data_IF_703998905509
#
_entry.id   IF_703998905509
#
_cell.length_a   1.000
_cell.length_b   1.000
_cell.length_c   1.000
_cell.angle_alpha   90.00
_cell.angle_beta   90.00
_cell.angle_gamma   90.00
#
_symmetry.space_group_name_H-M   'P 1'
#
loop_
_entity.id
_entity.type
_entity.pdbx_description
1 polymer ?
#
# COMPACT_ATOMS: atom_id res chain seq x y z
N UNK A 1 -0.42 -21.88 12.25
CA UNK A 1 0.61 -21.20 11.54
C UNK A 1 0.11 -19.69 11.90
N UNK A 2 1.48 -18.92 12.63
CA UNK A 2 0.81 -17.55 12.78
C UNK A 2 0.17 -16.65 11.70
N UNK A 3 -0.37 -15.73 11.59
CA UNK A 3 -1.34 -15.34 10.21
C UNK A 3 -0.20 -14.24 10.01
N UNK A 4 0.40 -14.06 8.99
CA UNK A 4 1.31 -12.65 8.35
C UNK A 4 0.56 -12.03 7.18
N UNK A 5 1.24 -10.53 7.01
CA UNK A 5 0.59 -10.02 5.96
C UNK A 5 1.60 -9.31 5.38
N UNK A 6 1.81 -9.18 3.64
CA UNK A 6 2.19 -7.99 3.29
C UNK A 6 1.63 -7.09 2.30
N UNK A 7 1.35 -5.52 3.34
CA UNK A 7 0.94 -4.45 2.49
C UNK A 7 2.00 -4.01 1.50
N UNK A 8 1.33 -4.11 -0.48
CA UNK A 8 1.92 -3.56 -1.23
C UNK A 8 1.43 -2.45 -1.71
N UNK A 9 1.81 -1.36 -1.36
CA UNK A 9 1.18 0.18 -2.46
C UNK A 9 1.78 0.65 -3.29
N UNK A 10 1.09 0.78 -4.45
CA UNK A 10 2.18 1.37 -5.46
C UNK A 10 1.19 2.50 -5.64
N UNK A 11 1.61 3.79 -5.37
CA UNK A 11 2.18 5.09 -5.64
C UNK A 11 1.24 5.41 -6.90
N UNK A 12 0.06 6.19 -6.76
CA UNK A 12 -0.30 7.09 -8.01
C UNK A 12 -0.98 5.94 -9.19
N UNK A 13 -1.36 4.73 -8.56
CA UNK A 13 -1.77 3.31 -9.48
C UNK A 13 -3.20 3.24 -9.70
N UNK A 14 -3.83 3.97 -10.91
CA UNK A 14 -5.33 3.90 -11.42
C UNK A 14 -5.28 2.49 -11.38
N UNK A 15 -6.84 1.97 -11.46
CA UNK A 15 -7.83 0.81 -11.60
C UNK A 15 -7.49 0.60 -13.05
N UNK A 16 -8.01 1.47 -14.10
CA UNK A 16 -8.20 1.92 -15.28
C UNK A 16 -6.60 1.11 -16.16
N UNK A 17 -5.43 1.40 -15.42
CA UNK A 17 -4.00 0.93 -15.88
C UNK A 17 -4.02 -0.18 -15.44
N UNK A 18 -4.09 -0.67 -14.50
CA UNK A 18 -4.04 -2.28 -13.92
C UNK A 18 -5.37 -2.86 -14.92
N UNK A 19 -6.29 -2.72 -15.51
CA UNK A 19 -6.83 -3.42 -16.41
C UNK A 19 -6.49 -3.30 -17.93
N UNK A 20 -5.32 -2.29 -18.17
CA UNK A 20 -5.03 -1.99 -19.63
C UNK A 20 -3.31 -2.32 -19.67
N UNK A 21 -2.80 -2.52 -18.48
CA UNK A 21 -1.59 -3.11 -18.23
C UNK A 21 -1.09 -4.20 -19.03
N UNK A 22 0.30 -3.93 -20.45
CA UNK A 22 0.77 -4.58 -20.50
C UNK A 22 1.45 -6.58 -20.30
N UNK A 23 1.65 -6.18 -18.62
CA UNK A 23 1.78 -7.28 -18.26
C UNK A 23 0.62 -7.61 -16.82
N UNK A 24 -0.18 -8.69 -17.30
CA UNK A 24 -1.22 -8.85 -16.89
C UNK A 24 -1.12 -9.73 -15.55
N UNK A 25 -0.37 -9.87 -15.07
CA UNK A 25 0.01 -10.56 -13.79
C UNK A 25 -1.10 -9.97 -12.45
N UNK A 26 -1.09 -8.68 -12.31
CA UNK A 26 -1.97 -7.87 -11.16
C UNK A 26 -3.60 -8.26 -11.58
N UNK A 27 -3.91 -7.58 -12.62
CA UNK A 27 -5.14 -7.88 -13.25
C UNK A 27 -5.72 -9.49 -13.24
N UNK A 28 -5.04 -10.36 -13.41
CA UNK A 28 -5.60 -11.75 -13.57
C UNK A 28 -5.50 -12.39 -12.14
N UNK A 29 -4.54 -12.03 -11.11
CA UNK A 29 -4.44 -12.05 -9.95
C UNK A 29 -5.56 -11.72 -9.28
N UNK A 30 -6.16 -10.29 -9.46
CA UNK A 30 -7.03 -9.21 -8.62
C UNK A 30 -8.56 -10.28 -8.97
N UNK A 31 -8.60 -11.10 -10.00
CA UNK A 31 -9.70 -11.95 -10.63
C UNK A 31 -10.37 -12.68 -10.32
N UNK A 32 -8.85 -13.39 -10.83
CA UNK A 32 -9.05 -14.92 -10.12
C UNK A 32 -8.68 -15.71 -8.80
N UNK A 33 -8.54 -14.48 -7.71
CA UNK A 33 -7.66 -15.29 -6.31
C UNK A 33 -8.09 -14.11 -5.82
N UNK A 34 -8.14 -13.29 -5.65
CA UNK A 34 -8.41 -11.89 -4.53
C UNK A 34 -9.80 -11.98 -4.52
N UNK A 35 -10.38 -11.30 -2.86
CA UNK A 35 -11.26 -10.47 -3.40
C UNK A 35 -11.17 -8.80 -3.46
N UNK A 36 -11.39 -8.38 -4.29
CA UNK A 36 -11.02 -6.84 -4.85
C UNK A 36 -11.86 -5.95 -5.26
N UNK A 37 -11.96 -4.39 -5.57
CA UNK A 37 -12.63 -3.95 -5.79
C UNK A 37 -11.53 -2.86 -7.02
N UNK A 38 -12.33 -2.30 -8.03
CA UNK A 38 -11.49 -1.76 -8.49
C UNK A 38 -12.22 -0.02 -8.58
N UNK A 39 -12.93 0.00 -7.09
CA UNK A 39 -13.70 1.41 -7.18
C UNK A 39 -13.43 1.78 -5.34
N UNK A 40 -11.87 0.99 -5.15
CA UNK A 40 -11.42 2.25 -3.80
C UNK A 40 -11.55 3.48 -3.44
N UNK A 41 -11.72 3.94 -2.41
CA UNK A 41 -11.75 4.95 -2.32
C UNK A 41 -10.49 5.95 -1.26
N UNK A 42 -9.96 6.52 -2.03
CA UNK A 42 -8.91 7.03 -1.58
C UNK A 42 -9.24 8.60 -0.53
N UNK A 43 -8.79 9.62 0.49
CA UNK A 43 -8.89 10.39 0.72
C UNK A 43 -8.87 11.85 0.59
N UNK A 44 -9.32 12.73 1.15
CA UNK A 44 -8.91 14.30 0.76
C UNK A 44 -8.09 15.03 1.76
N UNK A 45 -6.83 15.63 1.60
CA UNK A 45 -6.24 15.60 -0.19
C UNK A 45 -5.55 14.30 -0.52
N UNK A 46 -5.84 13.79 -2.12
CA UNK A 46 -5.48 12.83 -2.31
C UNK A 46 -4.22 12.70 -3.01
N UNK A 47 -3.11 13.24 -1.86
CA UNK A 47 -1.89 13.49 -1.81
C UNK A 47 -0.93 12.29 -1.03
N UNK A 48 0.12 11.71 -1.78
CA UNK A 48 1.05 10.48 -0.86
C UNK A 48 1.45 10.63 0.26
N UNK A 49 1.45 11.58 1.14
CA UNK A 49 1.56 11.50 2.99
C UNK A 49 0.66 11.33 3.66
N UNK A 50 -0.27 12.67 3.18
CA UNK A 50 -1.91 12.38 3.79
C UNK A 50 -2.57 11.16 3.66
N UNK A 51 -2.53 10.40 2.28
CA UNK A 51 -3.37 8.89 2.34
C UNK A 51 -2.50 7.80 2.86
N UNK A 52 -1.32 7.91 3.01
CA UNK A 52 -0.40 6.84 3.84
C UNK A 52 -0.61 6.83 4.96
N UNK A 53 -0.46 8.38 5.99
CA UNK A 53 -0.75 8.44 6.93
C UNK A 53 -2.15 7.92 7.65
N UNK A 54 -3.15 8.41 6.72
CA UNK A 54 -5.16 7.56 6.78
C UNK A 54 -4.54 6.62 7.22
N UNK A 55 -4.00 5.96 5.76
CA UNK A 55 -3.97 4.49 5.83
C UNK A 55 -3.39 3.75 7.18
N UNK A 56 -2.50 4.01 7.71
CA UNK A 56 -1.59 3.37 9.00
C UNK A 56 -2.45 3.74 9.85
N UNK A 57 -3.19 5.33 10.22
CA UNK A 57 -3.59 5.79 11.72
C UNK A 57 -5.49 5.44 11.46
N UNK A 58 -6.27 5.18 10.07
CA UNK A 58 -7.14 4.43 9.75
C UNK A 58 -7.86 5.97 10.20
N UNK A 59 -7.92 7.07 10.11
CA UNK A 59 -8.10 8.00 10.37
C UNK A 59 -8.49 9.08 8.89
N UNK A 60 -9.14 10.25 8.65
CA UNK A 60 -9.13 11.52 7.69
C UNK A 60 -7.83 12.26 8.17
N UNK A 61 -7.23 12.68 6.73
CA UNK A 61 -6.42 13.41 6.92
C UNK A 61 -6.61 14.95 7.51
N UNK A 62 -7.58 15.45 8.33
CA UNK A 62 -7.96 16.83 9.14
C UNK A 62 -7.88 16.01 10.71
N UNK A 63 -7.74 14.54 10.59
CA UNK A 63 -7.95 14.35 12.09
C UNK A 63 -6.18 13.88 12.83
N UNK A 64 -5.59 13.84 11.66
CA UNK A 64 -3.89 13.23 11.58
C UNK A 64 -3.55 14.44 11.60
N UNK A 65 -3.89 15.67 10.82
CA UNK A 65 -3.52 16.93 10.47
C UNK A 65 -2.16 17.30 9.48
N UNK A 66 -2.04 15.50 8.76
CA UNK A 66 -1.18 15.64 7.41
C UNK A 66 -1.86 16.50 6.53
N UNK A 67 -1.50 17.71 5.56
CA UNK A 67 -2.44 17.87 4.47
C UNK A 67 -1.72 17.69 2.99
N UNK A 68 0.09 17.68 3.27
CA UNK A 68 0.65 17.42 2.50
C UNK A 68 1.59 16.49 2.58
N UNK A 69 2.88 16.72 1.80
CA UNK A 69 3.97 15.97 1.64
C UNK A 69 5.21 16.17 2.67
N UNK A 70 4.97 17.30 3.47
CA UNK A 70 5.28 17.60 4.64
C UNK A 70 5.22 17.11 6.15
N UNK A 71 5.74 15.97 6.79
CA UNK A 71 4.95 15.46 7.72
C UNK A 71 4.95 16.45 8.85
N UNK A 72 4.07 16.78 9.62
CA UNK A 72 3.56 17.56 10.81
C UNK A 72 3.56 15.98 11.74
N UNK A 73 3.84 16.53 12.94
CA UNK A 73 3.38 15.59 14.10
C UNK A 73 2.36 15.72 14.30
N UNK A 74 1.61 14.90 14.31
CA UNK A 74 -0.26 15.15 14.85
C UNK A 74 0.13 15.53 16.67
N UNK A 75 -0.98 16.69 16.52
CA UNK A 75 -1.50 17.58 17.79
C UNK A 75 -1.75 16.18 18.99
N UNK A 76 -2.92 15.17 18.59
CA UNK A 76 -3.10 14.47 19.51
C UNK A 76 -2.44 13.19 18.73
N UNK A 77 -2.32 12.24 19.75
CA UNK A 77 -1.90 10.89 19.78
C UNK A 77 -3.05 10.16 18.81
N UNK A 78 -2.56 9.49 18.03
CA UNK A 78 -3.70 8.56 17.28
C UNK A 78 -2.13 7.07 17.23
N UNK A 79 -2.39 6.46 17.82
CA UNK A 79 -1.56 5.10 17.65
C UNK A 79 -2.15 4.26 16.02
N UNK A 80 -0.71 4.81 15.20
CA UNK A 80 -1.33 3.70 13.95
C UNK A 80 -0.79 2.11 13.84
N UNK A 81 -1.09 1.56 12.73
CA UNK A 81 -0.46 0.55 12.58
C UNK A 81 0.46 -0.30 12.99
N UNK A 82 1.76 0.53 12.95
CA UNK A 82 2.92 0.20 13.66
C UNK A 82 3.18 0.12 14.80
N UNK A 83 2.13 1.09 15.85
CA UNK A 83 1.94 1.06 17.04
C UNK A 83 1.58 0.00 17.78
N UNK A 84 0.73 -0.52 17.25
CA UNK A 84 -0.22 -1.51 17.45
C UNK A 84 0.54 -2.84 17.40
N UNK A 85 0.89 -2.87 16.15
CA UNK A 85 2.24 -4.14 15.89
C UNK A 85 3.45 -4.18 16.53
N UNK A 86 3.67 -2.95 16.83
CA UNK A 86 5.09 -3.17 17.89
C UNK A 86 4.58 -3.57 19.27
N UNK A 87 3.19 -2.94 19.92
CA UNK A 87 2.59 -3.09 21.09
C UNK A 87 2.51 -4.74 21.76
N UNK A 88 2.17 -5.12 19.86
CA UNK A 88 1.64 -7.13 19.65
C UNK A 88 3.12 -7.93 19.67
N UNK A 89 4.23 -7.04 19.55
CA UNK A 89 5.85 -7.69 19.63
C UNK A 89 5.60 -8.63 18.35
N UNK A 90 4.93 -7.75 17.21
CA UNK A 90 4.72 -8.58 15.46
C UNK A 90 6.34 -8.11 15.13
N UNK A 91 7.14 -8.85 14.30
CA UNK A 91 8.54 -8.32 13.61
C UNK A 91 7.79 -7.25 12.10
N UNK A 92 8.19 -6.33 12.70
CA UNK A 92 7.95 -5.21 11.08
C UNK A 92 8.71 -5.43 9.98
N UNK A 93 8.93 -5.46 8.93
CA UNK A 93 9.60 -4.71 8.12
C UNK A 93 9.09 -3.76 6.56
N UNK A 94 9.75 -2.56 6.85
CA UNK A 94 9.27 -1.43 5.65
C UNK A 94 10.57 -1.33 4.66
N UNK A 95 9.51 -1.27 3.28
CA UNK A 95 10.12 -1.06 2.48
C UNK A 95 10.15 0.20 1.46
N UNK A 96 10.56 0.89 0.90
CA UNK A 96 10.23 2.41 0.50
C UNK A 96 11.22 2.73 -0.54
N UNK A 97 10.76 3.15 -1.67
CA UNK A 97 11.25 4.36 -2.45
C UNK A 97 11.37 5.20 -2.67
N UNK A 98 10.82 5.96 -1.63
CA UNK A 98 10.62 7.68 -0.96
C UNK A 98 11.32 7.57 0.59
N UNK A 99 11.83 8.95 0.74
CA UNK A 99 12.94 9.05 1.96
C UNK A 99 11.07 9.64 2.78
N UNK A 100 10.23 10.22 2.04
CA UNK A 100 9.99 11.39 3.26
C UNK A 100 8.60 10.46 3.84
N UNK A 101 8.42 9.24 3.82
CA UNK A 101 8.09 8.18 4.22
C UNK A 101 8.51 7.54 6.13
N UNK A 102 9.57 8.00 6.49
CA UNK A 102 10.69 7.58 6.98
C UNK A 102 10.06 8.03 8.80
N UNK A 103 9.02 8.59 9.06
CA UNK A 103 8.92 9.55 9.59
C UNK A 103 7.32 9.07 10.36
N UNK A 104 7.22 8.31 9.48
CA UNK A 104 5.39 7.67 9.41
C UNK A 104 5.44 6.09 10.78
N UNK A 105 6.67 5.95 11.26
CA UNK A 105 7.26 4.85 12.25
C UNK A 105 8.13 5.71 13.50
N UNK A 106 7.28 5.22 14.76
CA UNK A 106 8.74 5.54 15.76
C UNK A 106 9.65 4.75 15.72
N UNK A 107 10.82 5.23 15.77
CA UNK A 107 11.99 4.44 16.22
C UNK A 107 11.96 3.16 17.14
N UNK A 108 12.19 2.30 17.03
CA UNK A 108 11.68 0.64 17.65
C UNK A 108 11.36 -0.25 16.61
N UNK A 109 10.26 0.25 16.30
CA UNK A 109 8.80 -0.14 15.66
C UNK A 109 9.49 -1.03 14.78
N UNK A 110 10.38 -0.70 13.89
CA UNK A 110 10.69 -1.95 12.88
C UNK A 110 11.84 -2.74 13.43
N UNK A 111 11.82 -4.10 12.55
CA UNK A 111 12.99 -4.55 12.62
C UNK A 111 13.83 -4.39 11.57
N UNK A 112 13.61 -4.11 10.52
CA UNK A 112 14.30 -3.70 9.18
C UNK A 112 13.64 -2.68 8.50
N UNK A 113 14.01 -1.70 8.32
CA UNK A 113 13.72 -0.08 7.16
C UNK A 113 14.86 -0.16 6.07
N UNK A 114 14.20 -0.32 5.04
CA UNK A 114 15.36 -0.47 3.64
C UNK A 114 14.40 0.90 2.61
N UNK A 115 15.46 1.42 2.51
CA UNK A 115 15.33 2.34 1.41
C UNK A 115 16.51 2.53 -0.53
N UNK A 116 15.35 2.46 -0.92
CA UNK A 116 15.51 2.71 -2.38
C UNK A 116 15.67 4.13 -3.06
N UNK A 117 15.90 4.77 -2.88
CA UNK A 117 15.29 6.17 -3.10
C UNK A 117 15.31 6.29 -4.23
N UNK A 118 14.33 6.50 -5.11
CA UNK A 118 13.74 6.99 -6.55
C UNK A 118 14.75 7.86 -7.01
N UNK A 119 14.87 8.84 -6.53
CA UNK A 119 15.61 10.28 -7.44
C UNK A 119 16.59 9.85 -7.44
N UNK A 120 17.47 9.21 -6.98
CA UNK A 120 19.05 8.22 -6.94
C UNK A 120 19.07 6.96 -8.06
N UNK A 121 18.57 6.32 -8.07
CA UNK A 121 18.53 5.26 -8.89
C UNK A 121 17.23 5.04 -9.94
N UNK A 122 15.92 5.74 -10.33
CA UNK A 122 15.05 5.74 -11.36
C UNK A 122 14.57 4.68 -10.95
N UNK A 123 13.93 4.28 -12.19
CA UNK A 123 13.22 2.88 -12.02
C UNK A 123 13.76 1.56 -12.02
N UNK A 124 15.37 1.74 -11.41
CA UNK A 124 15.65 0.78 -10.78
C UNK A 124 15.59 0.71 -9.45
N UNK A 125 14.94 1.60 -8.64
CA UNK A 125 14.73 1.70 -7.26
C UNK A 125 14.09 0.38 -6.83
N UNK A 126 12.64 0.46 -7.83
CA UNK A 126 11.59 -0.25 -7.33
C UNK A 126 12.40 -2.28 -7.56
N UNK A 127 12.93 -2.34 -8.70
CA UNK A 127 13.49 -3.33 -8.97
C UNK A 127 14.67 -4.09 -7.64
N UNK A 128 15.04 -3.25 -7.64
CA UNK A 128 16.40 -2.95 -6.20
C UNK A 128 15.52 -3.53 -5.25
N UNK A 129 14.37 -2.98 -4.55
CA UNK A 129 13.67 -2.46 -3.45
C UNK A 129 12.69 -4.41 -3.42
N UNK A 130 12.40 -4.81 -4.24
CA UNK A 130 11.56 -5.83 -4.64
C UNK A 130 12.21 -6.54 -4.39
N UNK A 131 13.88 -6.88 -4.85
CA UNK A 131 14.69 -7.98 -4.71
C UNK A 131 15.26 -8.34 -3.11
N UNK A 132 15.42 -6.61 -2.51
CA UNK A 132 15.61 -7.07 -1.25
C UNK A 132 14.66 -7.05 -0.14
N UNK A 133 13.58 -6.78 -0.68
CA UNK A 133 12.10 -7.36 0.40
C UNK A 133 11.57 -8.95 -0.16
N UNK A 134 12.09 -9.62 -1.46
CA UNK A 134 11.66 -10.68 -2.00
C UNK A 134 12.63 -11.91 -0.98
N UNK A 135 13.88 -11.66 -0.76
CA UNK A 135 14.70 -11.98 0.15
C UNK A 135 14.67 -11.81 1.70
N UNK A 136 14.07 -10.73 1.90
CA UNK A 136 13.99 -10.62 3.67
C UNK A 136 12.44 -11.74 3.91
N UNK A 137 11.70 -11.78 3.05
CA UNK A 137 10.16 -12.45 3.07
C UNK A 137 10.73 -13.78 3.42
N UNK A 138 11.52 -14.37 2.21
CA UNK A 138 11.96 -15.87 2.86
C UNK A 138 13.04 -16.26 3.85
N UNK A 139 13.60 -15.36 4.25
CA UNK A 139 15.02 -15.55 5.16
C UNK A 139 14.38 -14.96 6.51
N UNK A 140 13.24 -14.41 6.60
CA UNK A 140 12.81 -13.40 7.76
C UNK A 140 11.70 -14.06 8.27
N UNK A 141 10.74 -14.38 7.25
CA UNK A 141 9.33 -14.80 7.89
C UNK A 141 8.22 -14.00 8.78
N UNK A 142 8.88 -12.56 8.53
CA UNK A 142 8.11 -11.42 8.97
C UNK A 142 6.57 -11.63 9.55
N UNK A 143 6.16 -11.16 10.58
CA UNK A 143 4.54 -11.39 10.50
C UNK A 143 3.52 -9.77 9.46
N UNK A 144 5.03 -8.92 9.65
CA UNK A 144 4.07 -7.67 8.47
C UNK A 144 5.55 -7.24 7.75
N UNK A 145 4.47 -6.77 6.61
CA UNK A 145 6.08 -6.40 5.59
C UNK A 145 5.15 -4.99 5.08
N UNK A 146 5.37 -3.68 4.81
CA UNK A 146 4.81 -2.70 4.20
C UNK A 146 5.63 -2.46 2.81
N UNK A 147 5.58 -2.66 1.69
CA UNK A 147 6.52 -2.68 0.71
C UNK A 147 5.69 -1.36 -0.04
N UNK A 148 6.72 -0.27 -0.02
CA UNK A 148 5.92 1.24 -1.31
C UNK A 148 7.17 1.16 -2.08
N UNK A 149 6.14 1.11 -2.94
CA UNK A 149 6.67 1.32 -4.33
C UNK A 149 6.02 2.91 -4.88
N UNK A 150 6.90 3.99 -5.63
CA UNK A 150 6.71 5.38 -6.00
C UNK A 150 7.18 5.42 -7.38
N UNK A 151 7.27 4.73 -7.92
CA UNK A 151 7.59 4.69 -9.51
C UNK A 151 6.69 5.22 -10.48
N UNK A 152 5.82 4.29 -10.26
CA UNK A 152 4.33 4.99 -11.28
C UNK A 152 4.36 6.52 -10.87
N UNK A 153 3.83 6.76 -9.97
CA UNK A 153 3.59 8.43 -9.72
C UNK A 153 4.58 9.45 -10.15
N UNK A 154 6.05 9.01 -9.74
CA UNK A 154 6.90 9.35 -10.08
C UNK A 154 7.30 9.41 -11.91
N UNK A 155 7.19 9.07 -12.50
CA UNK A 155 6.73 8.91 -13.95
C UNK A 155 5.49 9.15 -14.78
N UNK A 156 4.81 9.28 -13.90
CA UNK A 156 3.07 10.01 -14.03
C UNK A 156 3.36 11.52 -14.46
N UNK A 157 3.96 12.22 -12.94
CA UNK A 157 4.69 13.76 -12.86
C UNK A 157 5.14 14.21 -14.06
N UNK A 158 6.08 13.63 -14.35
CA UNK A 158 7.23 13.67 -15.25
C UNK A 158 6.63 13.67 -16.79
N UNK A 159 6.01 12.65 -16.92
CA UNK A 159 5.31 11.80 -18.73
C UNK A 159 3.66 12.00 -18.71
N UNK A 160 2.89 11.54 -17.43
CA UNK A 160 1.22 11.78 -17.57
C UNK A 160 0.90 10.74 -17.17
N UNK A 161 -0.24 10.45 -16.46
CA UNK A 161 -1.00 9.46 -16.50
C UNK A 161 -1.58 9.03 -17.41
N UNK A 162 -1.63 7.82 -17.56
CA UNK A 162 -2.20 6.60 -18.80
C UNK A 162 -1.17 6.91 -20.33
N UNK A 163 -0.62 7.68 -19.98
CA UNK A 163 0.73 7.60 -21.10
C UNK A 163 1.51 6.52 -21.06
N UNK A 164 2.54 5.78 -22.12
CA UNK A 164 3.19 5.18 -22.17
C UNK A 164 4.00 4.88 -21.27
N UNK A 165 4.49 5.92 -21.01
CA UNK A 165 5.57 5.57 -19.87
C UNK A 165 5.06 5.27 -18.30
N UNK A 166 4.16 5.54 -18.44
CA UNK A 166 3.19 5.48 -16.88
C UNK A 166 2.66 4.14 -17.08
N UNK A 167 2.04 3.52 -18.16
CA UNK A 167 1.33 2.20 -18.45
C UNK A 167 2.97 0.94 -18.47
N UNK A 168 4.23 1.70 -18.66
CA UNK A 168 5.11 1.00 -18.73
C UNK A 168 5.77 0.36 -16.87
N UNK A 169 5.19 1.62 -16.54
CA UNK A 169 5.68 1.60 -15.05
C UNK A 169 4.66 0.52 -14.31
N UNK A 170 3.59 1.09 -14.48
CA UNK A 170 2.39 0.05 -13.86
C UNK A 170 2.98 -1.42 -14.30
N UNK A 171 3.33 -1.99 -15.62
CA UNK A 171 3.55 -2.95 -15.74
C UNK A 171 4.68 -3.54 -15.20
N UNK A 172 5.44 -3.07 -15.02
CA UNK A 172 6.76 -3.33 -14.16
C UNK A 172 6.10 -3.51 -12.14
N UNK A 173 5.45 -2.63 -11.86
CA UNK A 173 4.83 -3.24 -10.55
C UNK A 173 4.07 -4.32 -10.48
N UNK A 174 3.71 -4.07 -11.56
CA UNK A 174 2.73 -5.98 -11.55
C UNK A 174 3.90 -7.44 -11.75
N UNK A 175 4.64 -7.07 -12.59
CA UNK A 175 6.17 -8.38 -12.52
C UNK A 175 7.07 -7.90 -10.93
N UNK A 176 6.99 -6.65 -10.55
CA UNK A 176 7.10 -6.59 -9.02
C UNK A 176 6.52 -7.73 -8.18
N UNK A 177 5.32 -7.50 -8.11
CA UNK A 177 4.01 -8.23 -7.75
C UNK A 177 3.95 -9.76 -7.67
N UNK A 178 3.96 -10.00 -8.85
CA UNK A 178 4.42 -11.29 -9.40
C UNK A 178 5.25 -11.94 -8.69
N UNK A 179 6.43 -11.32 -9.00
CA UNK A 179 7.54 -11.52 -7.72
C UNK A 179 7.60 -11.79 -6.20
N UNK A 180 6.81 -10.76 -5.88
CA UNK A 180 7.02 -11.10 -4.44
C UNK A 180 6.14 -11.89 -4.03
N UNK A 181 4.66 -12.35 -4.90
CA UNK A 181 3.55 -12.90 -4.96
C UNK A 181 4.57 -14.39 -4.27
N UNK A 182 5.31 -14.98 -5.86
CA UNK A 182 5.99 -16.17 -5.86
C UNK A 182 6.93 -16.40 -4.61
N UNK A 183 7.53 -15.83 -3.70
CA UNK A 183 8.33 -16.01 -2.65
C UNK A 183 7.50 -15.92 -1.78
N UNK A 184 5.97 -15.85 -1.66
CA UNK A 184 5.58 -15.88 -0.19
C UNK A 184 5.16 -16.95 0.47
N UNK A 185 6.04 -17.98 2.11
CA UNK A 185 5.84 -18.57 2.70
C UNK A 185 3.69 -19.19 2.49
N UNK A 186 3.97 -20.29 2.38
CA UNK A 186 2.12 -20.67 3.00
C UNK A 186 1.70 -19.91 4.39
N UNK A 187 0.04 -19.33 4.21
CA UNK A 187 -0.07 -18.84 5.13
C UNK A 187 0.09 -17.34 5.51
N UNK A 188 0.79 -16.56 4.52
CA UNK A 188 0.60 -15.33 4.13
C UNK A 188 -0.86 -14.82 3.58
N UNK A 189 -1.70 -13.65 4.37
CA UNK A 189 -2.32 -12.26 3.09
C UNK A 189 -1.65 -11.48 2.46
N UNK A 190 -2.31 -11.00 1.59
CA UNK A 190 -1.90 -9.91 0.33
C UNK A 190 -2.71 -8.72 0.74
N UNK A 191 -2.59 -7.80 0.98
CA UNK A 191 -3.24 -6.71 0.62
C UNK A 191 -2.53 -5.88 -0.64
N UNK A 192 -3.11 -5.19 -1.72
CA UNK A 192 -2.41 -4.71 -2.19
C UNK A 192 -3.49 -3.04 -2.61
N UNK A 193 -2.99 -2.40 -3.03
CA UNK A 193 -3.43 -0.81 -3.41
C UNK A 193 -2.57 0.30 -3.44
N UNK A 194 -3.72 1.53 -4.22
CA UNK A 194 -3.07 2.46 -4.36
C UNK A 194 -3.30 3.63 -3.26
N UNK A 195 -2.09 4.70 -3.07
CA UNK A 195 -2.36 5.62 -2.21
C UNK A 195 -3.59 6.76 -2.71
N UNK A 196 -3.26 6.89 -3.98
CA UNK A 196 -4.16 8.18 -4.76
C UNK A 196 -4.41 7.55 -6.43
N UNK A 197 -4.78 8.08 -7.48
CA UNK A 197 -4.54 7.64 -8.61
C UNK A 197 -4.07 8.75 -9.28
N UNK A 198 -4.50 9.67 -10.07
CA UNK A 198 -3.48 11.55 -10.75
C UNK A 198 -4.81 11.04 -12.41
N UNK A 199 -4.22 12.54 -12.85
CA UNK A 199 -4.63 12.32 -13.98
C UNK A 199 -4.14 13.70 -14.79
N UNK A 200 -3.75 14.00 -15.74
CA UNK A 200 -2.69 14.99 -16.71
C UNK A 200 -1.10 14.52 -16.65
N UNK A 201 -0.68 15.11 -15.43
CA UNK A 201 0.57 15.18 -14.34
C UNK A 201 0.35 15.34 -13.05
N UNK A 202 -0.64 15.57 -12.69
CA UNK A 202 -0.77 16.21 -11.11
C UNK A 202 -1.81 15.45 -10.70
N UNK A 203 -2.06 14.79 -9.13
CA UNK A 203 -3.14 14.50 -8.14
C UNK A 203 -3.41 15.61 -7.29
N UNK A 204 -4.33 15.06 -5.98
CA UNK A 204 -4.86 15.61 -5.10
C UNK A 204 -5.93 16.32 -5.01
N UNK A 205 -6.69 16.37 -6.00
CA UNK A 205 -8.07 16.62 -6.13
C UNK A 205 -8.79 15.47 -5.73
N UNK A 206 -10.38 16.12 -5.47
CA UNK A 206 -11.69 15.59 -5.45
C UNK A 206 -11.70 14.80 -6.75
N UNK A 207 -11.47 14.64 -8.06
CA UNK A 207 -11.70 14.12 -9.45
C UNK A 207 -11.53 12.74 -8.79
N UNK A 208 -12.86 12.00 -9.69
CA UNK A 208 -12.63 10.36 -10.07
C UNK A 208 -11.08 9.46 -9.98
N UNK A 209 -10.48 10.56 -11.07
CA UNK A 209 -9.20 9.98 -11.44
C UNK A 209 -7.93 9.79 -10.17
N UNK A 210 -8.51 10.99 -9.42
CA UNK A 210 -7.58 11.21 -8.23
C UNK A 210 -7.69 10.01 -7.08
N UNK A 211 -9.08 9.96 -6.74
CA UNK A 211 -9.94 9.80 -5.69
C UNK A 211 -10.09 8.27 -5.66
N UNK A 212 -10.13 7.58 -6.88
CA UNK A 212 -10.38 5.92 -7.40
C UNK A 212 -9.07 5.30 -7.17
N UNK A 213 -9.33 4.34 -6.20
CA UNK A 213 -7.74 3.17 -6.14
C UNK A 213 -8.08 1.64 -6.41
N UNK A 214 -7.16 0.97 -6.77
CA UNK A 214 -7.26 -0.91 -6.98
C UNK A 214 -7.13 -1.03 -5.35
N UNK A 215 -7.98 -2.10 -4.97
CA UNK A 215 -7.80 -2.96 -3.30
C UNK A 215 -7.56 -4.17 -4.11
N UNK A 216 -6.79 -5.44 -3.42
CA UNK A 216 -6.78 -6.20 -3.73
C UNK A 216 -6.71 -6.90 -2.37
N UNK A 217 -7.32 -7.91 -1.99
CA UNK A 217 -7.25 -8.86 -0.78
C UNK A 217 -7.30 -10.40 -1.48
N UNK A 218 -5.83 -11.31 -0.33
CA UNK A 218 -5.34 -12.05 -0.82
C UNK A 218 -5.27 -12.65 0.46
N UNK A 219 -5.68 -14.45 0.71
CA UNK A 219 -5.12 -14.81 1.72
C UNK A 219 -6.31 -16.55 2.00
N UNK A 220 -5.77 -17.07 3.51
CA UNK A 220 -7.25 -17.87 3.29
C UNK A 220 -8.36 -17.53 3.89
N UNK A 221 -8.70 -15.98 4.13
CA UNK A 221 -9.72 -15.50 4.49
C UNK A 221 -10.40 -14.57 3.51
N UNK A 222 -10.19 -15.09 2.10
CA UNK A 222 -10.89 -14.02 1.20
C UNK A 222 -11.56 -15.54 0.24
N UNK A 223 -12.71 -14.83 -0.23
CA UNK A 223 -13.51 -15.18 -1.65
C UNK A 223 -13.00 -15.25 -2.85
N UNK A 224 -11.91 -15.82 -3.52
CA UNK A 224 -11.01 -15.35 -4.57
C UNK A 224 -12.38 -14.97 -5.79
N UNK A 225 -12.12 -14.35 -6.84
CA UNK A 225 -12.43 -13.87 -7.53
C UNK A 225 -13.84 -13.08 -7.39
N UNK A 226 -13.69 -12.90 -6.31
CA UNK A 226 -15.18 -12.00 -5.45
C UNK A 226 -14.91 -10.25 -5.56
N UNK A 227 -15.73 -9.58 -6.29
CA UNK A 227 -15.09 -8.22 -6.41
C UNK A 227 -16.60 -7.90 -5.70
N UNK A 228 -15.89 -6.52 -5.07
CA UNK A 228 -16.74 -5.99 -3.95
C UNK A 228 -17.18 -4.22 -4.65
N UNK A 229 -18.13 -3.78 -3.88
CA UNK A 229 -18.21 -2.13 -4.41
C UNK A 229 -17.65 -1.36 -4.36
N UNK A 230 -17.56 -0.85 -2.92
CA UNK A 230 -16.24 0.09 -2.59
C UNK A 230 -15.78 -0.72 -1.38
N UNK A 231 -14.46 -0.11 -1.17
CA UNK A 231 -13.61 -0.10 0.09
C UNK A 231 -13.23 1.26 -0.02
N UNK A 232 -12.96 1.77 1.23
CA UNK A 232 -12.29 2.99 2.08
C UNK A 232 -10.51 2.33 2.08
N UNK A 233 -9.68 3.65 2.37
CA UNK A 233 -8.56 3.18 1.84
C UNK A 233 -8.19 2.91 3.63
N UNK A 234 -9.18 4.05 4.65
CA UNK A 234 -9.48 3.34 6.25
C UNK A 234 -9.81 2.16 6.70
N UNK A 235 -10.12 1.53 5.78
CA UNK A 235 -10.45 -0.17 6.09
C UNK A 235 -9.13 -0.96 5.81
N UNK A 236 -8.67 -0.61 5.74
CA UNK A 236 -7.23 -1.73 5.62
C UNK A 236 -6.43 -1.80 6.45
N UNK A 237 -6.10 -1.05 7.53
CA UNK A 237 -5.63 -0.87 8.68
C UNK A 237 -6.12 -1.66 9.69
N UNK A 238 -7.62 -1.82 9.82
CA UNK A 238 -8.01 -2.47 10.75
C UNK A 238 -8.41 -4.14 10.17
N UNK A 239 -8.49 -4.00 9.11
CA UNK A 239 -8.46 -5.24 8.25
C UNK A 239 -7.09 -6.23 8.52
N UNK A 240 -5.92 -5.43 8.93
CA UNK A 240 -4.66 -5.99 8.68
C UNK A 240 -4.75 -6.61 10.34
N UNK A 241 -5.09 -5.43 11.27
CA UNK A 241 -4.94 -5.83 12.72
C UNK A 241 -5.59 -7.05 13.32
N UNK A 242 -6.80 -7.39 12.39
CA UNK A 242 -8.06 -8.13 12.55
C UNK A 242 -7.15 -10.16 12.11
N UNK A 243 -6.59 -9.39 10.90
CA UNK A 243 -5.65 -10.90 10.19
C UNK A 243 -4.64 -11.36 11.33
N UNK A 244 -4.05 -10.21 11.79
CA UNK A 244 -3.08 -10.95 12.76
C UNK A 244 -3.33 -10.98 14.16
N UNK A 245 -4.35 -10.85 14.50
CA UNK A 245 -4.70 -11.20 15.48
C UNK A 245 -4.77 -10.04 16.55
N UNK A 246 -4.41 -8.64 16.30
CA UNK A 246 -4.03 -7.44 17.00
C UNK A 246 -5.59 -6.72 17.39
N UNK A 247 -5.68 -6.15 18.63
CA UNK A 247 -6.91 -5.20 18.86
C UNK A 247 -6.84 -4.17 17.99
N UNK A 248 -8.11 -3.54 17.30
CA UNK A 248 -8.23 -2.96 16.37
C UNK A 248 -8.49 -1.31 17.71
N UNK A 249 -7.90 -0.27 17.37
CA UNK A 249 -8.13 0.87 18.26
C UNK A 249 -9.90 1.65 18.49
N UNK A 250 -10.66 2.01 19.00
CA UNK A 250 -11.56 2.49 19.16
C UNK A 250 -11.63 4.16 18.66
N UNK A 251 -10.35 4.57 18.38
CA UNK A 251 -10.53 5.96 17.95
C UNK A 251 -10.14 6.00 16.28
N UNK A 252 -10.09 4.43 15.81
CA UNK A 252 -10.50 4.25 14.55
C UNK A 252 -11.54 4.65 13.77
N UNK A 253 -11.37 5.35 12.34
CA UNK A 253 -12.53 5.37 11.52
C UNK A 253 -13.15 4.66 11.04
N UNK A 254 -12.15 3.31 10.13
CA UNK A 254 -12.18 2.80 9.28
C UNK A 254 -12.84 1.39 10.09
N UNK A 255 -13.03 0.19 9.37
CA UNK A 255 -13.67 -1.28 9.97
C UNK A 255 -13.04 -2.46 9.20
N UNK A 256 -12.83 -3.10 9.80
CA UNK A 256 -12.14 -4.38 9.40
C UNK A 256 -13.40 -4.74 8.42
N UNK A 257 -12.72 -5.45 7.38
CA UNK A 257 -13.37 -6.19 6.03
C UNK A 257 -13.85 -7.52 6.42
N UNK A 258 -13.46 -8.10 7.25
CA UNK A 258 -13.16 -9.71 8.02
C UNK A 258 -14.53 -9.65 8.58
N UNK A 259 -15.97 -10.79 8.04
CA UNK A 259 -16.64 -10.85 8.81
C UNK A 259 -16.43 -11.98 10.19
#
# INVERSE_FOLDING_TARGET
MNPKVLLILIDGMRPDAVLQAEHPFLREFMRTRCTYTLNGRSVMPSITLPCIMSLFHSVTPDRHGNLDNMYVRPSHRIDGLFDVLYANKKKNLFYRTWNELRDLCRPGALARDELCEWKVYGNAADIQLCDRCAQAIRAEEPDFVFYYSGNTDEVAHKHGWMGPEYMEAVSLASRNIEKLIGVLPEGYSVVITADHGGHARSHGTEMPEDMTIPIALYGPRWEKGKELETISLLDLAPTILDILGCEIPDEWDGVSLLD
#
